data_IF_689799399911
#
_entry.id   IF_689799399911
#
_cell.length_a   1.000
_cell.length_b   1.000
_cell.length_c   1.000
_cell.angle_alpha   90.00
_cell.angle_beta   90.00
_cell.angle_gamma   90.00
#
_symmetry.space_group_name_H-M   'P 1'
#
loop_
_entity.id
_entity.type
_entity.pdbx_description
1 polymer ?
#
# COMPACT_ATOMS: atom_id res chain seq x y z
N UNK A 1 -17.05 2.31 -14.83
CA UNK A 1 -16.35 1.22 -14.56
C UNK A 1 -16.96 0.09 -13.51
N UNK A 2 -18.11 -1.31 -14.16
CA UNK A 2 -17.99 -2.06 -12.87
C UNK A 2 -16.61 -2.83 -12.53
N UNK A 3 -16.45 -3.09 -11.55
CA UNK A 3 -15.04 -3.27 -10.70
C UNK A 3 -15.01 -5.07 -10.93
N UNK A 4 -13.91 -5.74 -11.93
CA UNK A 4 -13.77 -6.97 -11.37
C UNK A 4 -13.70 -7.89 -10.12
N UNK A 5 -14.01 -7.23 -9.02
CA UNK A 5 -13.81 -7.76 -7.53
C UNK A 5 -15.45 -7.58 -7.30
N UNK A 6 -16.58 -6.85 -7.67
CA UNK A 6 -17.66 -7.26 -8.20
C UNK A 6 -18.39 -8.16 -8.71
N UNK A 7 -18.01 -8.40 -9.81
CA UNK A 7 -18.00 -9.72 -10.77
C UNK A 7 -17.97 -11.01 -10.03
N UNK A 8 -16.46 -11.07 -9.10
CA UNK A 8 -16.18 -12.05 -8.50
C UNK A 8 -16.84 -12.22 -7.03
N UNK A 9 -17.78 -11.60 -6.62
CA UNK A 9 -18.22 -11.29 -5.29
C UNK A 9 -19.70 -12.35 -5.62
N UNK A 10 -20.09 -11.63 -7.21
CA UNK A 10 -20.82 -12.80 -7.85
C UNK A 10 -20.44 -14.40 -8.03
N UNK A 11 -19.87 -14.62 -8.40
CA UNK A 11 -19.15 -15.70 -8.41
C UNK A 11 -19.15 -16.58 -7.00
N UNK A 12 -18.82 -15.64 -6.36
CA UNK A 12 -18.83 -16.50 -4.77
C UNK A 12 -19.95 -16.44 -3.76
N UNK A 13 -21.19 -16.14 -4.97
CA UNK A 13 -22.70 -15.86 -4.53
C UNK A 13 -23.50 -17.33 -4.91
N UNK A 14 -22.85 -17.66 -6.09
CA UNK A 14 -23.78 -18.83 -6.77
C UNK A 14 -23.61 -19.85 -5.87
N UNK A 15 -24.90 -20.43 -6.03
CA UNK A 15 -25.42 -21.81 -5.56
C UNK A 15 -24.08 -22.75 -5.34
N UNK A 16 -24.15 -24.21 -4.61
CA UNK A 16 -23.09 -24.61 -5.12
C UNK A 16 -23.60 -25.98 -6.67
N UNK A 17 -24.57 -25.63 -6.42
CA UNK A 17 -25.09 -26.45 -7.94
C UNK A 17 -25.34 -25.63 -9.57
N UNK A 18 -24.92 -24.58 -8.99
CA UNK A 18 -25.02 -23.64 -9.98
C UNK A 18 -24.20 -23.14 -11.17
N UNK A 19 -24.69 -23.88 -12.24
CA UNK A 19 -23.74 -23.70 -13.21
C UNK A 19 -22.69 -22.40 -13.49
N UNK A 20 -21.86 -22.40 -13.12
CA UNK A 20 -20.77 -21.20 -13.40
C UNK A 20 -20.32 -21.05 -14.78
N UNK A 21 -21.31 -19.60 -15.59
CA UNK A 21 -20.63 -19.29 -16.76
C UNK A 21 -19.79 -18.09 -16.59
N UNK A 22 -18.88 -17.80 -16.44
CA UNK A 22 -18.05 -16.32 -17.07
C UNK A 22 -18.79 -15.61 -17.69
N UNK A 23 -18.79 -16.08 -19.22
CA UNK A 23 -19.40 -14.91 -20.17
C UNK A 23 -20.73 -14.12 -19.85
N UNK A 24 -21.44 -14.83 -19.25
CA UNK A 24 -22.76 -14.33 -18.60
C UNK A 24 -22.54 -13.14 -17.47
N UNK A 25 -21.84 -13.40 -16.47
CA UNK A 25 -21.25 -12.62 -15.56
C UNK A 25 -20.77 -11.72 -16.33
N UNK A 26 -19.41 -11.67 -16.64
CA UNK A 26 -18.40 -11.00 -17.33
C UNK A 26 -19.18 -10.04 -18.10
N UNK A 27 -20.48 -10.16 -19.11
CA UNK A 27 -20.81 -9.48 -19.80
C UNK A 27 -22.37 -8.75 -18.81
N UNK A 28 -22.87 -9.14 -17.69
CA UNK A 28 -23.33 -7.95 -16.70
C UNK A 28 -22.86 -7.34 -15.62
N UNK A 29 -21.64 -7.49 -15.95
CA UNK A 29 -20.11 -6.85 -15.02
C UNK A 29 -19.28 -5.84 -15.86
N UNK A 30 -19.69 -5.89 -17.53
CA UNK A 30 -18.85 -5.10 -18.63
C UNK A 30 -17.30 -5.30 -18.09
N UNK A 31 -17.17 -6.63 -17.91
CA UNK A 31 -15.44 -7.26 -17.68
C UNK A 31 -15.60 -8.29 -19.07
N UNK A 32 -13.97 -8.21 -19.67
CA UNK A 32 -13.34 -9.53 -20.37
C UNK A 32 -13.42 -10.73 -19.57
N UNK A 33 -14.19 -11.67 -19.89
CA UNK A 33 -14.29 -13.05 -19.32
C UNK A 33 -13.50 -13.77 -18.92
N UNK A 34 -12.58 -13.62 -20.31
CA UNK A 34 -10.83 -14.20 -19.94
C UNK A 34 -10.50 -13.19 -18.63
N UNK A 35 -10.25 -12.36 -18.16
CA UNK A 35 -10.12 -11.60 -17.21
C UNK A 35 -10.52 -12.12 -16.01
N UNK A 36 -11.80 -12.48 -16.22
CA UNK A 36 -12.09 -12.70 -14.91
C UNK A 36 -12.16 -13.88 -14.83
N UNK A 37 -12.09 -14.79 -15.65
CA UNK A 37 -11.38 -16.29 -15.29
C UNK A 37 -10.06 -16.21 -15.08
N UNK A 38 -9.19 -15.61 -15.07
CA UNK A 38 -7.78 -16.04 -14.87
C UNK A 38 -8.08 -15.35 -13.30
N UNK A 39 -8.16 -13.97 -12.98
CA UNK A 39 -8.67 -13.60 -11.76
C UNK A 39 -9.53 -14.46 -10.80
N UNK A 40 -10.35 -15.45 -11.51
CA UNK A 40 -10.91 -16.34 -9.91
C UNK A 40 -10.31 -17.55 -10.12
N UNK A 41 -9.12 -18.02 -10.87
CA UNK A 41 -8.28 -19.25 -10.70
C UNK A 41 -7.18 -18.61 -9.95
N UNK A 42 -7.09 -17.32 -9.56
CA UNK A 42 -5.73 -16.93 -8.52
C UNK A 42 -4.44 -17.01 -9.53
N UNK A 43 -4.68 -17.06 -11.44
CA UNK A 43 -3.73 -17.19 -12.43
C UNK A 43 -3.33 -15.17 -12.14
N UNK A 44 -4.34 -14.21 -12.32
CA UNK A 44 -3.76 -12.83 -12.23
C UNK A 44 -3.49 -12.08 -10.72
N UNK A 45 -2.69 -11.83 -10.58
CA UNK A 45 -2.78 -11.11 -8.62
C UNK A 45 -3.82 -9.50 -9.16
N UNK A 46 -4.38 -9.24 -8.18
CA UNK A 46 -5.03 -7.81 -8.24
C UNK A 46 -3.41 -6.77 -7.93
N UNK A 47 -4.16 -5.35 -8.84
CA UNK A 47 -3.34 -4.56 -8.76
C UNK A 47 -2.66 -4.28 -7.31
N UNK A 48 -3.70 -4.43 -6.08
CA UNK A 48 -2.78 -4.18 -5.07
C UNK A 48 -2.00 -5.16 -4.46
N UNK A 49 -2.12 -6.44 -5.04
CA UNK A 49 -1.34 -7.67 -4.64
C UNK A 49 0.23 -7.46 -5.09
N UNK A 50 -0.26 -6.79 -6.56
CA UNK A 50 0.88 -6.50 -7.36
C UNK A 50 2.16 -5.49 -6.46
N UNK A 51 1.34 -4.35 -6.54
CA UNK A 51 1.32 -3.25 -5.82
C UNK A 51 2.04 -3.32 -4.28
N UNK A 52 1.99 -4.14 -3.30
CA UNK A 52 2.38 -5.30 -2.29
C UNK A 52 3.69 -5.51 -2.21
N UNK A 53 3.73 -6.66 -3.42
CA UNK A 53 4.64 -7.40 -3.63
C UNK A 53 5.95 -6.77 -4.63
N UNK A 54 5.59 -5.45 -5.03
CA UNK A 54 7.19 -4.31 -5.47
C UNK A 54 7.43 -3.55 -4.56
N UNK A 55 6.94 -3.14 -2.86
CA UNK A 55 7.14 -2.51 -2.32
C UNK A 55 8.78 -3.09 -1.96
N UNK A 56 9.53 -2.53 -1.49
CA UNK A 56 11.17 -2.41 -1.17
C UNK A 56 10.65 -2.78 0.83
N UNK A 57 9.62 -2.00 0.99
CA UNK A 57 9.53 -2.38 2.66
C UNK A 57 8.55 -3.54 2.78
N UNK A 58 8.73 -4.56 3.15
CA UNK A 58 7.29 -5.24 3.53
C UNK A 58 6.48 -4.74 4.72
N UNK A 59 4.41 -5.02 4.22
CA UNK A 59 3.54 -3.86 5.02
C UNK A 59 3.89 -4.28 6.52
N UNK A 60 4.34 -5.34 7.17
CA UNK A 60 4.34 -5.41 8.14
C UNK A 60 5.59 -4.34 9.27
N UNK A 61 7.26 -4.48 8.61
CA UNK A 61 7.68 -3.27 8.80
C UNK A 61 7.30 -2.19 8.71
N UNK A 62 6.44 -1.38 7.51
CA UNK A 62 6.04 -0.18 7.53
C UNK A 62 4.56 -0.28 8.61
N UNK A 63 4.30 -1.21 9.01
CA UNK A 63 3.73 -0.77 10.21
C UNK A 63 4.51 -1.15 11.60
N UNK A 64 5.37 -1.10 11.67
CA UNK A 64 6.08 -1.33 13.04
C UNK A 64 7.18 0.10 12.68
N UNK A 65 7.43 0.54 11.71
CA UNK A 65 7.88 2.09 11.22
C UNK A 65 7.08 2.81 11.87
N UNK A 66 5.86 2.99 11.15
CA UNK A 66 4.76 3.67 11.87
C UNK A 66 4.32 3.78 13.47
N UNK A 67 4.67 2.64 13.99
CA UNK A 67 4.11 2.62 15.37
C UNK A 67 5.08 3.54 16.24
N UNK A 68 6.84 3.18 15.45
CA UNK A 68 7.96 3.87 16.21
C UNK A 68 7.96 5.67 15.79
N UNK A 69 6.80 5.84 15.12
CA UNK A 69 7.27 7.08 14.61
C UNK A 69 6.60 8.03 15.54
N UNK A 70 5.05 7.20 15.54
CA UNK A 70 3.66 7.16 16.93
C UNK A 70 4.08 7.38 17.85
N UNK A 71 5.04 6.73 18.75
CA UNK A 71 5.62 6.83 19.84
C UNK A 71 6.79 7.46 20.13
N UNK A 72 7.45 8.16 19.36
CA UNK A 72 8.61 8.94 19.12
C UNK A 72 7.70 10.65 19.23
N UNK A 73 7.23 10.58 18.25
CA UNK A 73 6.40 12.18 18.40
C UNK A 73 5.20 12.28 19.52
N UNK A 74 4.95 11.13 20.35
CA UNK A 74 4.30 11.48 21.65
C UNK A 74 5.40 12.26 22.73
N UNK A 75 6.14 11.26 22.55
CA UNK A 75 7.75 11.81 23.49
C UNK A 75 8.09 13.48 23.02
N UNK A 76 7.82 13.68 21.93
CA UNK A 76 8.04 15.54 21.38
C UNK A 76 9.50 14.95 20.47
N UNK A 77 9.59 13.86 20.36
CA UNK A 77 10.82 13.55 19.08
C UNK A 77 10.31 13.23 17.99
N UNK A 78 10.20 13.83 17.07
CA UNK A 78 9.51 13.70 15.64
C UNK A 78 10.91 13.44 14.98
N UNK A 79 10.93 12.14 14.14
CA UNK A 79 12.33 11.85 13.36
C UNK A 79 12.34 12.62 12.43
N UNK A 80 13.37 13.00 11.65
CA UNK A 80 13.96 13.41 10.59
C UNK A 80 13.31 12.69 9.58
N UNK A 81 13.08 13.42 8.16
CA UNK A 81 12.88 12.37 6.60
C UNK A 81 14.25 11.68 6.46
N UNK A 82 14.97 11.93 7.20
CA UNK A 82 16.82 11.50 6.57
C UNK A 82 16.69 9.89 7.89
N UNK A 83 16.02 10.07 8.88
CA UNK A 83 16.25 8.64 9.85
C UNK A 83 14.84 8.17 9.52
N UNK A 84 14.27 8.54 9.26
CA UNK A 84 12.98 7.56 8.89
C UNK A 84 13.31 6.91 7.47
N UNK A 85 14.29 7.07 6.46
CA UNK A 85 14.89 6.73 5.36
C UNK A 85 15.93 6.10 6.14
N UNK A 86 16.71 5.67 7.05
CA UNK A 86 17.75 5.12 7.30
C UNK A 86 16.98 4.14 8.23
N UNK A 87 16.02 4.24 9.03
CA UNK A 87 16.04 3.32 9.66
C UNK A 87 15.42 2.73 8.50
N UNK A 88 14.37 2.22 7.71
CA UNK A 88 13.72 1.82 6.53
C UNK A 88 14.87 1.31 5.56
N UNK A 89 15.64 1.71 5.39
CA UNK A 89 16.98 1.32 4.78
C UNK A 89 17.84 -0.22 5.06
N UNK A 90 17.87 0.25 6.62
CA UNK A 90 17.89 -1.03 7.66
C UNK A 90 16.91 -1.84 8.06
N UNK A 91 15.24 -1.74 8.07
CA UNK A 91 14.48 -3.19 7.68
C UNK A 91 14.69 -3.35 6.40
N UNK A 92 14.68 -2.88 5.44
CA UNK A 92 14.86 -3.64 4.06
C UNK A 92 15.82 -4.25 3.57
N UNK A 93 16.90 -4.02 4.40
CA UNK A 93 18.19 -4.51 4.20
C UNK A 93 18.91 -3.62 2.89
N UNK A 94 18.61 -2.79 2.29
CA UNK A 94 18.76 -2.40 0.83
C UNK A 94 18.47 -0.62 0.98
N UNK A 95 19.33 0.39 0.93
CA UNK A 95 19.37 1.60 0.53
C UNK A 95 18.54 1.86 -0.25
N UNK A 96 17.46 2.53 0.79
CA UNK A 96 16.17 3.42 -0.09
C UNK A 96 16.40 4.84 -0.79
N UNK A 97 16.14 5.00 -1.43
CA UNK A 97 15.62 6.29 -2.28
C UNK A 97 15.19 7.61 -2.11
N UNK A 98 15.88 8.63 -2.30
CA UNK A 98 15.57 9.84 -1.08
C UNK A 98 14.04 9.78 -1.27
N UNK A 99 13.52 9.88 -2.51
CA UNK A 99 11.83 10.13 -2.72
C UNK A 99 11.11 8.84 -2.48
N UNK A 100 11.78 7.73 -1.39
CA UNK A 100 10.98 6.63 -0.63
C UNK A 100 9.78 7.15 0.55
N UNK A 101 10.91 8.05 1.58
CA UNK A 101 9.75 8.68 2.20
C UNK A 101 8.65 9.51 1.69
N UNK A 102 8.57 10.25 0.64
CA UNK A 102 7.26 10.95 -0.25
C UNK A 102 6.57 9.75 -0.21
N UNK A 103 6.89 8.58 -0.65
CA UNK A 103 5.89 8.06 -1.03
C UNK A 103 5.22 7.44 -0.02
N UNK A 104 6.33 7.00 1.03
CA UNK A 104 6.17 6.27 2.46
C UNK A 104 4.85 7.23 3.21
N UNK A 105 5.42 8.49 3.39
CA UNK A 105 4.05 9.51 3.36
C UNK A 105 2.88 9.88 2.94
N UNK A 106 2.67 10.30 1.75
CA UNK A 106 1.78 9.69 0.73
C UNK A 106 0.66 8.87 1.07
N UNK A 107 1.33 7.43 1.29
CA UNK A 107 0.45 6.03 1.35
C UNK A 107 0.08 6.20 3.19
N UNK A 108 0.77 6.84 3.89
CA UNK A 108 0.33 6.89 5.08
C UNK A 108 0.05 7.82 5.55
N UNK A 109 -0.89 8.54 5.00
CA UNK A 109 -1.44 10.06 5.53
C UNK A 109 -2.59 10.54 6.36
N UNK A 110 -3.06 8.80 6.28
CA UNK A 110 -4.38 8.99 7.25
C UNK A 110 -3.34 8.27 8.87
N UNK A 111 -2.67 7.79 8.86
CA UNK A 111 -1.60 7.57 10.10
C UNK A 111 -0.40 8.31 10.74
N UNK A 112 -0.28 9.07 9.65
CA UNK A 112 1.56 9.71 10.13
C UNK A 112 1.29 11.33 10.11
N UNK A 113 1.05 11.80 11.40
CA UNK A 113 1.13 13.13 11.62
C UNK A 113 2.75 13.73 11.53
N UNK A 114 2.84 13.47 10.10
CA UNK A 114 4.06 14.16 9.73
C UNK A 114 3.45 15.64 9.13
N UNK A 115 2.34 16.35 10.35
CA UNK A 115 2.81 17.73 9.48
C UNK A 115 3.94 18.07 9.14
N UNK A 116 4.30 18.96 8.22
CA UNK A 116 5.57 18.75 7.81
C UNK A 116 6.54 19.73 9.07
N UNK A 117 7.16 19.22 9.60
CA UNK A 117 7.89 20.04 10.29
C UNK A 117 8.97 21.14 9.87
N UNK A 118 8.53 21.86 9.25
CA UNK A 118 9.44 23.00 8.60
C UNK A 118 10.67 23.06 9.24
N UNK A 119 12.17 22.98 9.22
CA UNK A 119 13.33 22.89 9.40
C UNK A 119 12.89 24.23 10.29
N UNK A 120 12.95 24.22 11.96
CA UNK A 120 13.57 24.99 12.73
C UNK A 120 15.02 25.37 12.38
N UNK A 121 15.84 24.15 12.18
CA UNK A 121 16.86 24.34 11.88
C UNK A 121 17.73 25.00 10.88
N UNK A 122 16.97 25.53 10.18
CA UNK A 122 17.82 26.99 8.94
C UNK A 122 18.50 28.25 10.30
N UNK A 123 17.47 28.30 10.91
CA UNK A 123 18.05 29.35 11.60
C UNK A 123 19.39 29.33 12.73
N UNK A 124 20.09 28.23 13.09
CA UNK A 124 20.82 27.88 13.70
C UNK A 124 22.57 28.10 12.90
N UNK A 125 22.44 28.05 11.38
CA UNK A 125 23.86 27.99 10.46
C UNK A 125 24.34 29.07 10.22
N UNK A 126 23.60 30.48 10.80
CA UNK A 126 24.39 31.77 11.06
C UNK A 126 24.54 32.10 12.02
N UNK A 127 25.18 31.77 13.31
CA UNK A 127 25.97 32.22 14.19
C UNK A 127 27.79 31.65 14.52
#
# INVERSE_FOLDING_TARGET
>A
MQSIDAALAAINALKPNEKLVYSQIAKKYGVDPGTLSRRHRGISRSRQAAAQNQQAVHPQHEAELIDYIDRLTKRGLAPTRSIIRNIASQLAQKQLGYHWVDRFVHRNSHLVILKRTTPIDRSRRRA
#
